data_IF_556583409492
#
_entry.id   IF_556583409492
#
_cell.length_a   1.000
_cell.length_b   1.000
_cell.length_c   1.000
_cell.angle_alpha   90.00
_cell.angle_beta   90.00
_cell.angle_gamma   90.00
#
_symmetry.space_group_name_H-M   'P 1'
#
loop_
_entity.id
_entity.type
_entity.pdbx_description
1 polymer ?
#
# COMPACT_ATOMS: atom_id res chain seq x y z
N UNK A 1 -17.87 -78.94 14.57
CA UNK A 1 -18.96 -80.22 14.91
C UNK A 1 -20.20 -80.15 15.21
N UNK A 2 -21.32 -80.07 14.97
CA UNK A 2 -22.80 -80.08 15.15
C UNK A 2 -23.16 -78.28 15.72
N UNK A 3 -24.13 -78.10 15.61
CA UNK A 3 -25.58 -78.39 14.19
C UNK A 3 -26.75 -77.23 14.28
N UNK A 4 -26.81 -77.37 13.31
CA UNK A 4 -28.37 -76.31 14.08
C UNK A 4 -29.19 -75.63 13.67
N UNK A 5 -29.50 -74.49 12.99
CA UNK A 5 -31.09 -74.26 11.79
C UNK A 5 -32.06 -73.99 12.69
N UNK A 6 -33.33 -73.20 11.61
CA UNK A 6 -34.25 -72.74 11.88
C UNK A 6 -34.24 -71.13 12.20
N UNK A 7 -34.19 -69.85 11.12
CA UNK A 7 -35.32 -69.66 10.72
C UNK A 7 -35.88 -68.19 10.28
N UNK A 8 -36.23 -67.52 10.07
CA UNK A 8 -36.86 -66.44 9.62
C UNK A 8 -37.54 -65.50 10.66
N UNK A 9 -37.91 -64.25 10.54
CA UNK A 9 -38.51 -63.45 8.91
C UNK A 9 -38.14 -62.52 9.24
N UNK A 10 -38.47 -61.05 8.61
CA UNK A 10 -37.24 -60.01 7.42
C UNK A 10 -37.42 -58.96 8.38
N UNK A 11 -36.48 -58.18 8.34
CA UNK A 11 -35.82 -57.10 7.29
C UNK A 11 -36.24 -56.00 6.97
N UNK A 12 -36.05 -54.52 7.46
CA UNK A 12 -34.97 -53.58 7.62
C UNK A 12 -35.31 -52.69 7.11
N UNK A 13 -34.56 -51.46 7.97
CA UNK A 13 -33.35 -50.84 8.74
C UNK A 13 -33.65 -49.55 8.97
N UNK A 14 -33.20 -49.30 10.38
CA UNK A 14 -32.70 -47.48 10.67
C UNK A 14 -31.19 -48.15 11.60
N UNK A 15 -30.50 -47.34 11.28
CA UNK A 15 -29.59 -46.66 12.15
C UNK A 15 -27.64 -47.52 11.91
N UNK A 16 -27.06 -46.86 12.24
CA UNK A 16 -25.63 -47.58 12.35
C UNK A 16 -25.16 -45.94 12.95
N UNK A 17 -24.97 -45.99 14.66
CA UNK A 17 -24.19 -44.83 15.25
C UNK A 17 -23.50 -45.77 16.40
N UNK A 18 -22.45 -45.63 16.82
CA UNK A 18 -21.49 -46.39 17.77
C UNK A 18 -21.22 -47.61 18.05
N UNK A 19 -19.89 -47.70 18.79
CA UNK A 19 -19.19 -48.60 19.54
C UNK A 19 -18.21 -47.72 20.16
N UNK A 20 -18.38 -47.95 21.87
CA UNK A 20 -17.47 -47.35 23.24
C UNK A 20 -15.81 -48.45 23.03
N UNK A 21 -15.96 -47.65 24.29
CA UNK A 21 -15.73 -47.39 25.99
C UNK A 21 -15.49 -46.74 26.95
N UNK A 22 -15.74 -46.42 28.11
CA UNK A 22 -16.02 -45.83 29.59
C UNK A 22 -14.50 -45.62 30.35
N UNK A 23 -14.06 -44.80 30.45
CA UNK A 23 -14.53 -44.73 32.59
C UNK A 23 -14.57 -42.75 33.01
N UNK A 24 -14.17 -42.61 34.29
CA UNK A 24 -15.35 -42.20 35.13
C UNK A 24 -15.52 -40.66 35.28
N UNK A 25 -16.64 -39.87 35.37
CA UNK A 25 -17.26 -38.91 36.32
C UNK A 25 -16.21 -38.58 37.69
N UNK A 26 -15.93 -36.77 37.40
CA UNK A 26 -15.46 -35.97 38.20
C UNK A 26 -15.70 -34.86 37.66
N UNK A 27 -17.35 -33.85 38.40
CA UNK A 27 -17.49 -32.84 38.42
C UNK A 27 -16.61 -31.36 38.75
N UNK A 28 -16.24 -31.11 37.34
CA UNK A 28 -15.07 -29.45 37.38
C UNK A 28 -16.09 -28.69 36.92
N UNK A 29 -16.69 -27.75 37.71
CA UNK A 29 -17.32 -26.55 37.30
C UNK A 29 -16.42 -25.96 36.41
N UNK A 30 -16.50 -25.58 35.48
CA UNK A 30 -15.57 -24.78 34.19
C UNK A 30 -16.33 -23.48 34.18
N UNK A 31 -16.08 -22.40 34.74
CA UNK A 31 -16.73 -21.36 34.62
C UNK A 31 -16.54 -21.21 33.15
N UNK A 32 -17.74 -20.36 32.75
CA UNK A 32 -17.98 -20.06 31.38
C UNK A 32 -17.01 -18.75 30.51
N UNK A 33 -15.73 -18.63 30.74
CA UNK A 33 -15.40 -17.69 29.65
C UNK A 33 -15.93 -17.70 28.56
N UNK A 34 -16.63 -16.29 28.27
CA UNK A 34 -17.00 -16.05 27.11
C UNK A 34 -16.28 -16.14 26.08
N UNK A 35 -16.52 -16.77 24.90
CA UNK A 35 -15.61 -16.22 23.56
C UNK A 35 -16.63 -15.29 22.50
N UNK A 36 -15.82 -14.67 22.27
CA UNK A 36 -16.27 -13.05 21.41
C UNK A 36 -17.46 -14.15 20.02
N UNK A 37 -18.29 -13.56 19.79
CA UNK A 37 -19.34 -13.80 18.79
C UNK A 37 -18.85 -14.06 17.85
N UNK A 38 -19.21 -15.22 17.13
CA UNK A 38 -19.17 -15.82 15.66
C UNK A 38 -18.35 -15.05 14.91
N UNK A 39 -17.82 -14.96 13.99
CA UNK A 39 -17.85 -14.18 12.27
C UNK A 39 -18.86 -14.30 11.61
N UNK A 40 -19.63 -13.09 11.61
CA UNK A 40 -20.79 -13.60 10.05
C UNK A 40 -21.02 -14.55 9.38
N UNK A 41 -21.71 -15.82 9.76
CA UNK A 41 -22.60 -17.58 9.01
C UNK A 41 -21.43 -17.59 7.81
N UNK A 42 -20.44 -18.25 7.96
CA UNK A 42 -19.61 -18.63 7.07
C UNK A 42 -20.58 -19.88 6.69
N UNK A 43 -20.47 -19.91 5.28
CA UNK A 43 -20.85 -20.85 4.72
C UNK A 43 -20.67 -22.65 4.52
N UNK A 44 -21.45 -23.44 4.84
CA UNK A 44 -20.78 -24.49 5.05
C UNK A 44 -19.56 -24.98 4.69
N UNK A 45 -19.47 -24.96 3.27
CA UNK A 45 -18.27 -25.04 2.59
C UNK A 45 -17.36 -23.98 3.13
N UNK A 46 -17.15 -23.10 3.45
CA UNK A 46 -15.82 -22.16 3.91
C UNK A 46 -15.32 -23.12 5.23
N UNK A 47 -16.08 -23.23 5.95
CA UNK A 47 -16.27 -24.58 7.14
C UNK A 47 -15.57 -25.23 7.44
N UNK A 48 -15.68 -26.22 5.86
CA UNK A 48 -14.95 -27.35 5.82
C UNK A 48 -13.26 -27.08 5.23
N UNK A 49 -13.46 -26.36 4.29
CA UNK A 49 -12.12 -25.84 3.58
C UNK A 49 -11.33 -25.29 5.03
N UNK A 50 -12.18 -24.07 6.13
CA UNK A 50 -11.20 -24.10 7.29
C UNK A 50 -10.54 -25.53 7.98
N UNK A 51 -11.78 -26.05 8.25
CA UNK A 51 -11.45 -27.16 8.97
C UNK A 51 -9.79 -28.19 7.90
N UNK A 52 -9.90 -28.14 6.90
CA UNK A 52 -9.03 -28.59 5.84
C UNK A 52 -7.45 -27.98 5.74
N UNK A 53 -8.07 -26.99 5.98
CA UNK A 53 -6.64 -25.77 5.83
C UNK A 53 -6.27 -25.88 7.31
N UNK A 54 -6.93 -26.25 8.41
CA UNK A 54 -6.10 -26.30 9.67
C UNK A 54 -5.15 -27.97 9.97
N UNK A 55 -6.11 -28.86 9.51
CA UNK A 55 -4.97 -30.32 9.07
C UNK A 55 -4.30 -29.94 8.85
N UNK A 56 -3.75 -29.36 7.42
CA UNK A 56 -2.58 -29.42 6.89
C UNK A 56 -1.49 -28.79 7.01
N UNK A 57 -2.07 -28.17 7.99
CA UNK A 57 -0.87 -27.16 8.87
C UNK A 57 -0.98 -27.46 10.36
N UNK A 58 -1.29 -28.60 10.37
CA UNK A 58 -1.06 -28.82 11.84
C UNK A 58 0.42 -28.76 12.60
N UNK A 59 1.52 -29.13 11.26
CA UNK A 59 2.64 -28.84 11.88
C UNK A 59 3.19 -27.59 12.50
N UNK A 60 2.83 -26.62 11.73
CA UNK A 60 3.28 -25.30 12.05
C UNK A 60 2.35 -24.61 13.00
N UNK A 61 1.39 -25.16 13.24
CA UNK A 61 0.51 -24.20 13.81
C UNK A 61 0.81 -23.84 15.38
N UNK A 62 1.42 -24.57 16.33
CA UNK A 62 2.26 -23.95 17.54
C UNK A 62 3.25 -23.16 17.30
N UNK A 63 3.59 -22.57 15.95
CA UNK A 63 5.04 -21.86 15.33
C UNK A 63 3.98 -20.36 14.87
N UNK A 64 2.32 -20.07 15.09
CA UNK A 64 2.01 -18.96 14.40
C UNK A 64 1.57 -17.97 15.63
N UNK A 65 1.90 -17.29 15.34
CA UNK A 65 1.40 -15.63 16.15
C UNK A 65 0.39 -15.95 17.03
N UNK A 66 -1.35 -16.40 15.95
CA UNK A 66 -2.36 -16.80 16.50
C UNK A 66 -3.08 -18.33 15.79
N UNK A 67 -3.72 -18.75 16.72
CA UNK A 67 -4.37 -19.99 15.86
C UNK A 67 -5.82 -19.95 16.01
N UNK A 68 -6.71 -18.69 16.05
CA UNK A 68 -7.74 -18.50 16.17
C UNK A 68 -8.44 -18.58 14.55
N UNK A 69 -9.57 -18.43 14.35
CA UNK A 69 -9.90 -19.01 13.01
C UNK A 69 -9.82 -17.77 12.22
N UNK A 70 -10.44 -16.24 12.68
CA UNK A 70 -9.95 -15.21 11.97
C UNK A 70 -8.21 -14.85 11.45
N UNK A 71 -7.33 -15.41 11.90
CA UNK A 71 -6.32 -15.79 11.56
C UNK A 71 -5.87 -16.23 10.46
N UNK A 72 -6.60 -17.55 10.36
CA UNK A 72 -6.15 -18.67 9.34
C UNK A 72 -7.24 -17.86 8.32
N UNK A 73 -8.43 -17.51 8.34
CA UNK A 73 -9.15 -17.46 7.77
C UNK A 73 -8.66 -16.04 6.35
N UNK A 74 -7.66 -15.14 6.94
CA UNK A 74 -6.67 -13.71 6.26
C UNK A 74 -5.97 -14.61 5.44
N UNK A 75 -5.35 -15.63 5.96
CA UNK A 75 -4.28 -16.46 4.62
C UNK A 75 -5.63 -17.28 3.28
N UNK A 76 -6.72 -17.53 3.62
CA UNK A 76 -7.51 -18.14 2.81
C UNK A 76 -8.60 -17.37 2.21
N UNK A 77 -8.77 -16.30 2.77
CA UNK A 77 -9.46 -15.30 1.51
C UNK A 77 -8.37 -14.48 1.10
N UNK A 78 -7.11 -14.25 1.33
CA UNK A 78 -6.65 -13.35 0.31
C UNK A 78 -5.64 -15.19 -0.94
N UNK A 79 -6.34 -15.95 -0.64
CA UNK A 79 -6.11 -16.51 -2.04
C UNK A 79 -7.72 -17.54 -2.78
N UNK A 80 -8.29 -16.82 -2.55
CA UNK A 80 -9.71 -17.15 -2.81
C UNK A 80 -10.16 -18.12 -2.10
N UNK A 81 -10.06 -18.74 -0.88
CA UNK A 81 -10.35 -19.83 -0.51
C UNK A 81 -9.27 -21.19 -0.69
N UNK A 82 -8.26 -21.03 -1.46
CA UNK A 82 -7.60 -21.88 -2.27
C UNK A 82 -6.51 -22.51 -1.36
N UNK A 83 -6.97 -23.72 -0.48
CA UNK A 83 -6.29 -24.45 0.66
C UNK A 83 -4.34 -24.95 0.33
N UNK A 84 -4.30 -25.00 -0.98
CA UNK A 84 -2.61 -25.17 -1.58
C UNK A 84 -1.97 -23.40 -1.14
N UNK A 85 -2.64 -22.79 -2.12
CA UNK A 85 -2.01 -21.28 -1.80
C UNK A 85 -1.97 -20.98 -0.57
N UNK A 86 -2.85 -21.04 -0.24
CA UNK A 86 -3.15 -20.20 1.69
C UNK A 86 -1.72 -20.74 2.41
N UNK A 87 -1.96 -22.17 2.22
CA UNK A 87 -0.69 -23.01 3.28
C UNK A 87 0.63 -22.52 2.22
N UNK A 88 1.00 -22.64 1.08
CA UNK A 88 2.28 -22.34 1.02
C UNK A 88 2.70 -20.67 1.66
N UNK A 89 1.30 -19.40 1.13
CA UNK A 89 1.98 -18.28 1.89
C UNK A 89 1.72 -18.44 2.99
N UNK A 90 1.12 -19.15 3.85
CA UNK A 90 1.21 -19.30 5.29
C UNK A 90 2.84 -19.57 5.84
N UNK A 91 3.77 -20.96 5.37
CA UNK A 91 4.36 -21.37 5.22
C UNK A 91 6.34 -20.14 4.99
N UNK A 92 5.24 -19.35 3.93
CA UNK A 92 6.05 -18.51 3.27
C UNK A 92 6.45 -17.44 4.40
N UNK A 93 5.33 -17.39 4.76
CA UNK A 93 5.41 -16.27 5.97
C UNK A 93 5.92 -16.17 7.37
N UNK A 94 5.80 -18.14 7.78
CA UNK A 94 6.73 -18.11 9.41
C UNK A 94 7.95 -18.19 8.88
N UNK A 95 8.66 -18.39 7.52
CA UNK A 95 10.06 -18.10 7.09
C UNK A 95 10.54 -17.25 7.36
N UNK A 96 9.59 -15.71 6.90
CA UNK A 96 9.92 -14.68 7.06
C UNK A 96 9.89 -13.69 8.32
N UNK A 97 8.99 -14.44 9.34
CA UNK A 97 9.06 -13.65 10.82
C UNK A 97 9.99 -14.63 11.33
N UNK A 98 10.68 -15.41 11.07
CA UNK A 98 11.96 -16.25 11.69
C UNK A 98 13.06 -15.55 11.52
N UNK A 99 13.16 -15.16 9.58
CA UNK A 99 14.47 -14.25 9.03
C UNK A 99 14.29 -12.90 9.86
N UNK A 100 13.09 -12.27 9.54
CA UNK A 100 13.34 -10.71 9.88
C UNK A 100 13.17 -10.52 11.46
N UNK A 101 13.01 -11.58 12.51
CA UNK A 101 13.05 -12.01 13.85
C UNK A 101 11.48 -10.68 14.29
N UNK A 102 10.01 -10.58 13.27
CA UNK A 102 9.26 -10.55 13.58
C UNK A 102 8.63 -10.55 14.63
N UNK A 103 8.73 -11.40 15.73
CA UNK A 103 8.10 -12.24 16.82
C UNK A 103 8.63 -10.98 18.09
N UNK A 104 10.22 -10.60 17.59
CA UNK A 104 10.40 -9.61 19.18
C UNK A 104 11.12 -8.56 18.36
N UNK A 105 10.78 -7.92 16.72
CA UNK A 105 10.77 -6.65 16.61
C UNK A 105 10.71 -5.24 17.39
N UNK A 106 9.39 -5.59 17.76
CA UNK A 106 8.99 -4.57 18.53
C UNK A 106 9.64 -3.63 20.25
N UNK A 107 10.43 -5.03 20.65
CA UNK A 107 11.12 -5.29 21.98
C UNK A 107 12.94 -5.22 21.60
N UNK A 108 13.29 -5.79 20.81
CA UNK A 108 14.42 -6.21 20.46
C UNK A 108 15.44 -5.59 19.57
N UNK A 109 14.75 -4.65 18.99
CA UNK A 109 14.85 -3.95 17.76
C UNK A 109 14.43 -2.56 17.60
N UNK A 110 15.18 -1.31 18.05
CA UNK A 110 15.09 -0.06 17.30
C UNK A 110 15.55 0.71 15.94
N UNK A 111 15.01 1.08 15.40
CA UNK A 111 14.93 2.04 14.25
C UNK A 111 16.48 3.03 14.63
N UNK A 112 17.04 2.89 13.58
CA UNK A 112 18.00 3.90 13.47
C UNK A 112 17.61 5.26 13.78
N UNK A 113 18.19 6.21 14.41
CA UNK A 113 17.53 7.53 14.99
C UNK A 113 16.92 8.39 13.60
N UNK A 114 18.00 8.30 12.16
CA UNK A 114 17.52 9.10 11.45
C UNK A 114 16.15 8.53 10.60
N UNK A 115 15.56 7.34 10.14
CA UNK A 115 14.23 6.60 10.67
C UNK A 115 13.32 7.63 11.69
N UNK A 116 13.65 7.31 12.57
CA UNK A 116 12.79 7.74 14.15
C UNK A 116 12.04 9.12 13.54
N UNK A 117 13.55 9.86 13.62
CA UNK A 117 13.09 11.37 13.45
C UNK A 117 12.32 11.66 11.91
N UNK A 118 13.20 11.59 10.62
CA UNK A 118 13.11 11.47 9.54
C UNK A 118 11.83 10.88 8.87
N UNK A 119 11.49 9.47 9.35
CA UNK A 119 10.61 9.01 8.57
C UNK A 119 8.97 9.05 8.69
N UNK A 120 8.80 9.74 7.88
CA UNK A 120 7.21 10.14 8.16
C UNK A 120 6.10 9.51 8.72
N UNK A 121 5.05 9.75 9.52
CA UNK A 121 3.57 8.86 9.53
C UNK A 121 4.06 8.52 11.25
N UNK A 122 2.58 7.48 11.41
CA UNK A 122 2.79 7.43 12.71
C UNK A 122 1.10 7.12 12.49
N UNK A 123 0.60 6.41 14.40
CA UNK A 123 -0.44 5.85 14.67
C UNK A 123 -1.51 6.62 15.52
N UNK A 124 -2.48 6.92 15.08
CA UNK A 124 -3.32 8.48 16.12
C UNK A 124 -4.33 8.38 15.43
N UNK A 125 -5.20 7.89 16.38
CA UNK A 125 -6.69 7.41 16.41
C UNK A 125 -7.62 6.54 15.78
N UNK A 126 -8.92 6.04 16.19
CA UNK A 126 -9.55 4.83 15.62
C UNK A 126 -10.26 5.50 14.94
N UNK A 127 -10.93 4.61 13.76
CA UNK A 127 -11.94 4.46 12.90
C UNK A 127 -13.57 4.62 13.80
N UNK A 128 -14.86 4.43 13.51
CA UNK A 128 -16.02 4.84 14.36
C UNK A 128 -15.93 3.26 14.42
N UNK A 129 -15.56 1.94 13.80
CA UNK A 129 -15.68 0.92 14.02
C UNK A 129 -14.65 0.42 15.02
N UNK A 130 -13.44 1.36 15.63
CA UNK A 130 -12.45 0.82 16.38
C UNK A 130 -10.70 0.28 15.83
N UNK A 131 -11.03 0.35 14.30
CA UNK A 131 -9.86 -0.19 13.71
C UNK A 131 -8.76 1.14 13.94
N UNK A 132 -7.71 0.56 14.10
CA UNK A 132 -6.42 1.81 14.15
C UNK A 132 -5.86 2.48 13.13
N UNK A 133 -5.47 3.68 13.44
CA UNK A 133 -5.56 4.66 12.35
C UNK A 133 -4.32 5.05 11.79
N UNK A 134 -3.59 4.37 10.72
CA UNK A 134 -2.39 4.65 10.49
C UNK A 134 -2.42 5.74 9.57
N UNK A 135 -0.96 7.04 10.16
CA UNK A 135 -0.99 8.01 8.91
C UNK A 135 0.35 8.05 8.58
N UNK A 136 0.48 8.15 6.61
CA UNK A 136 1.82 8.71 6.13
C UNK A 136 1.69 10.26 5.34
N UNK A 137 2.49 11.07 6.10
CA UNK A 137 2.58 12.34 5.16
C UNK A 137 3.62 12.60 4.26
N UNK A 138 3.60 12.26 3.04
CA UNK A 138 4.38 12.44 2.03
C UNK A 138 4.75 13.46 1.26
N UNK A 139 4.76 14.29 1.39
CA UNK A 139 5.13 15.45 1.00
C UNK A 139 6.02 16.22 1.69
N UNK A 140 6.98 15.92 2.97
CA UNK A 140 8.12 16.51 3.39
C UNK A 140 8.95 15.44 3.47
N UNK A 141 8.73 14.03 3.00
CA UNK A 141 9.81 13.40 3.17
C UNK A 141 10.87 13.76 2.09
N UNK A 142 11.89 13.50 2.88
CA UNK A 142 13.34 13.26 2.03
C UNK A 142 13.69 11.81 1.54
N UNK A 143 13.69 11.49 0.36
CA UNK A 143 13.93 10.09 0.05
C UNK A 143 15.70 9.90 0.09
N UNK A 144 16.15 10.82 -0.58
CA UNK A 144 17.63 10.93 -1.04
C UNK A 144 18.20 11.39 0.21
N UNK A 145 18.23 12.22 1.01
CA UNK A 145 18.61 12.04 2.55
C UNK A 145 18.76 10.59 3.56
N UNK A 146 17.17 10.41 3.17
CA UNK A 146 17.38 9.02 4.44
C UNK A 146 17.85 7.55 3.55
N UNK A 147 18.03 7.51 2.17
CA UNK A 147 18.78 6.64 1.85
C UNK A 147 20.18 6.85 1.49
N UNK A 148 20.74 7.42 1.98
CA UNK A 148 22.06 8.32 2.57
C UNK A 148 22.60 8.12 3.84
N UNK A 149 21.18 8.05 4.20
CA UNK A 149 21.99 7.71 5.98
C UNK A 149 21.68 6.51 6.71
N UNK A 150 20.25 5.58 5.93
CA UNK A 150 20.14 4.35 6.64
C UNK A 150 20.10 3.62 5.49
N UNK A 151 20.12 2.32 5.61
CA UNK A 151 20.07 0.92 5.05
C UNK A 151 18.59 0.71 4.15
N UNK A 152 18.25 -0.36 3.16
CA UNK A 152 17.02 -0.43 2.79
C UNK A 152 16.72 -1.74 3.58
N UNK A 153 17.56 -2.50 4.32
CA UNK A 153 16.84 -3.13 5.75
C UNK A 153 16.31 -2.29 6.57
N UNK A 154 16.70 -1.31 7.08
CA UNK A 154 16.16 -0.68 7.90
C UNK A 154 14.91 -0.37 8.00
N UNK A 155 14.62 0.46 6.46
CA UNK A 155 13.36 0.68 6.43
C UNK A 155 12.32 -0.19 6.09
N UNK A 156 12.81 -1.62 5.68
CA UNK A 156 11.85 -2.63 5.80
C UNK A 156 11.80 -3.38 6.75
N UNK A 157 12.09 -3.57 7.71
CA UNK A 157 12.27 -3.23 9.36
C UNK A 157 11.45 -2.17 10.32
N UNK A 158 11.44 -1.09 9.67
CA UNK A 158 10.72 -0.43 10.55
C UNK A 158 9.30 -0.57 9.76
N UNK A 159 8.67 -0.60 8.98
CA UNK A 159 7.58 -1.09 8.30
C UNK A 159 7.57 -2.40 8.86
N UNK A 160 7.96 -3.23 8.90
CA UNK A 160 7.50 -4.61 9.29
C UNK A 160 7.56 -4.25 11.12
N UNK A 161 8.00 -3.35 12.04
CA UNK A 161 7.32 -3.04 13.06
C UNK A 161 5.94 -2.41 13.33
N UNK A 162 5.94 -1.52 12.84
CA UNK A 162 4.82 -0.89 12.15
C UNK A 162 3.43 -1.78 12.22
N UNK A 163 3.70 -2.76 11.25
CA UNK A 163 2.86 -3.93 10.96
C UNK A 163 2.71 -4.40 12.38
N UNK A 164 3.22 -5.05 12.90
CA UNK A 164 3.36 -5.46 14.12
C UNK A 164 2.83 -4.92 15.82
N UNK A 165 3.34 -3.53 15.85
CA UNK A 165 2.36 -2.95 17.06
C UNK A 165 1.24 -2.51 16.19
N UNK A 166 0.81 -2.22 14.70
CA UNK A 166 -0.99 -2.29 14.79
C UNK A 166 -1.54 -3.15 14.68
N UNK A 167 -1.18 -4.55 14.60
CA UNK A 167 -1.53 -5.74 14.85
C UNK A 167 -2.06 -5.90 15.94
N UNK A 168 -0.69 -5.82 17.25
CA UNK A 168 -0.91 -5.34 18.70
C UNK A 168 -1.98 -4.72 19.05
N UNK A 169 -1.91 -3.23 18.30
CA UNK A 169 -3.31 -2.17 18.95
C UNK A 169 -4.40 -3.03 18.34
N UNK A 170 -4.72 -3.80 17.21
CA UNK A 170 -5.73 -4.37 17.02
C UNK A 170 -6.39 -5.35 17.94
N UNK A 171 -5.60 -5.89 18.46
CA UNK A 171 -5.92 -7.54 19.68
C UNK A 171 -6.61 -6.19 20.82
N UNK A 172 -5.65 -5.38 21.41
CA UNK A 172 -6.38 -4.39 22.44
C UNK A 172 -7.55 -3.72 22.18
N UNK A 173 -7.37 -3.10 21.07
CA UNK A 173 -9.24 -2.79 20.50
C UNK A 173 -10.27 -4.28 20.53
N UNK A 174 -9.91 -5.09 20.34
CA UNK A 174 -10.81 -6.09 20.34
C UNK A 174 -11.14 -6.63 21.63
N UNK A 175 -10.26 -6.23 22.64
CA UNK A 175 -10.35 -6.79 24.14
C UNK A 175 -11.46 -5.78 24.55
N UNK A 176 -11.10 -4.15 24.43
CA UNK A 176 -11.87 -3.30 24.88
C UNK A 176 -12.79 -3.58 24.20
N UNK A 177 -13.23 -3.48 23.25
CA UNK A 177 -15.11 -3.51 22.18
C UNK A 177 -15.58 -4.79 22.65
N UNK A 178 -14.78 -5.84 23.31
CA UNK A 178 -15.66 -7.10 22.94
C UNK A 178 -16.10 -7.35 21.88
N UNK A 179 -15.66 -7.32 20.27
CA UNK A 179 -15.60 -7.87 19.33
C UNK A 179 -14.40 -7.48 18.68
N UNK A 180 -14.20 -8.62 17.39
CA UNK A 180 -13.05 -8.40 16.70
C UNK A 180 -12.49 -7.78 15.63
N UNK A 181 -11.35 -6.91 16.17
CA UNK A 181 -10.56 -6.00 15.00
C UNK A 181 -9.39 -6.63 14.73
N UNK A 182 -9.42 -6.49 13.33
CA UNK A 182 -8.40 -7.13 12.58
C UNK A 182 -7.27 -6.06 11.60
N UNK A 183 -8.30 -5.27 11.09
CA UNK A 183 -8.06 -4.64 9.81
C UNK A 183 -7.63 -3.19 10.46
N UNK A 184 -6.58 -2.28 9.85
CA UNK A 184 -6.90 -0.98 10.20
C UNK A 184 -7.21 0.13 8.63
N UNK A 185 -7.32 1.18 9.00
CA UNK A 185 -7.75 2.42 8.62
C UNK A 185 -6.55 3.04 7.94
N UNK A 186 -6.06 3.47 6.80
CA UNK A 186 -4.77 4.36 6.20
C UNK A 186 -5.35 5.64 6.27
N UNK A 187 -4.32 6.68 6.29
CA UNK A 187 -4.45 7.84 5.76
C UNK A 187 -2.92 8.32 4.90
N UNK A 188 -3.21 8.49 3.88
CA UNK A 188 -2.10 8.96 2.92
C UNK A 188 -2.48 10.49 2.87
N UNK A 189 -1.59 10.89 3.50
CA UNK A 189 -1.37 12.70 2.96
C UNK A 189 -0.30 12.67 1.50
N UNK A 190 -1.17 12.95 0.62
CA UNK A 190 -0.19 13.08 -0.41
C UNK A 190 0.15 14.70 -1.59
N UNK A 191 -0.43 15.26 -0.15
CA UNK A 191 -0.05 17.05 0.07
C UNK A 191 1.73 17.13 -0.06
N UNK A 192 1.99 18.09 -1.16
CA UNK A 192 3.85 18.19 -1.48
C UNK A 192 4.27 16.54 -2.07
N UNK A 193 3.63 15.90 -2.37
CA UNK A 193 3.98 14.99 -3.26
C UNK A 193 4.62 15.78 -4.94
N UNK A 194 5.81 15.66 -4.89
CA UNK A 194 6.79 16.11 -6.06
C UNK A 194 7.60 14.96 -6.69
N UNK A 195 8.27 15.48 -7.48
CA UNK A 195 9.47 14.61 -8.44
C UNK A 195 10.38 14.27 -7.67
N UNK A 196 10.47 14.67 -6.73
CA UNK A 196 11.63 14.09 -5.55
C UNK A 196 11.18 12.65 -4.93
N UNK A 197 10.21 11.94 -4.93
CA UNK A 197 9.02 10.92 -4.93
C UNK A 197 9.67 9.80 -6.06
N UNK A 198 9.59 10.10 -7.10
CA UNK A 198 9.85 9.68 -7.93
C UNK A 198 11.25 8.65 -8.52
N UNK A 199 12.14 9.21 -7.66
CA UNK A 199 13.12 8.72 -7.75
C UNK A 199 13.36 7.01 -7.50
N UNK A 200 14.45 6.50 -8.59
CA UNK A 200 14.25 5.16 -8.87
C UNK A 200 14.23 4.33 -7.48
N UNK A 201 15.51 4.00 -6.82
CA UNK A 201 15.56 3.14 -5.70
C UNK A 201 14.28 3.47 -4.56
N UNK A 202 14.31 5.07 -4.23
CA UNK A 202 12.88 4.90 -3.60
C UNK A 202 11.80 4.38 -3.85
N UNK A 203 11.17 4.16 -5.07
CA UNK A 203 10.39 3.90 -5.83
C UNK A 203 10.69 1.97 -5.76
N UNK A 204 11.76 2.03 -5.89
CA UNK A 204 12.04 0.05 -6.23
C UNK A 204 11.73 -0.15 -4.23
N UNK A 205 12.53 0.53 -3.68
CA UNK A 205 12.49 -0.10 -2.06
C UNK A 205 10.73 0.28 -1.37
N UNK A 206 10.21 1.27 -1.84
CA UNK A 206 8.48 1.20 -1.45
C UNK A 206 7.68 -0.03 -2.07
N UNK A 207 8.32 -0.03 -3.18
CA UNK A 207 7.73 -1.58 -3.78
C UNK A 207 7.82 -2.90 -3.24
N UNK A 208 9.06 -2.99 -2.73
CA UNK A 208 9.57 -3.81 -1.96
C UNK A 208 8.83 -4.15 -0.75
N UNK A 209 8.84 -2.64 -0.08
CA UNK A 209 7.96 -2.40 1.58
C UNK A 209 6.15 -2.76 0.84
N UNK A 210 5.75 -2.84 0.14
CA UNK A 210 4.16 -2.91 -0.25
C UNK A 210 4.18 -4.45 -0.83
N UNK A 211 5.09 -5.02 -1.47
CA UNK A 211 4.93 -6.62 -1.71
C UNK A 211 4.94 -7.47 -0.51
N UNK A 212 6.19 -6.98 0.34
CA UNK A 212 6.55 -7.58 1.95
C UNK A 212 4.90 -7.23 2.99
N UNK A 213 4.07 -6.43 2.61
CA UNK A 213 2.48 -6.24 3.30
C UNK A 213 1.62 -7.04 2.16
N UNK A 214 1.84 -7.10 0.96
CA UNK A 214 0.94 -8.20 0.73
C UNK A 214 1.06 -9.60 0.79
N UNK A 215 1.99 -10.26 0.85
CA UNK A 215 2.56 -11.28 1.31
C UNK A 215 2.67 -11.66 2.49
N UNK A 216 2.83 -10.86 4.08
CA UNK A 216 2.93 -11.04 4.93
C UNK A 216 1.64 -10.49 6.09
N UNK A 217 1.12 -9.44 5.61
CA UNK A 217 -0.20 -9.14 5.77
C UNK A 217 -1.37 -9.12 5.56
N UNK A 218 -1.88 -10.43 5.02
CA UNK A 218 -3.07 -10.47 4.25
C UNK A 218 -3.89 -9.68 4.36
N UNK A 219 -5.00 -8.97 3.91
CA UNK A 219 -6.20 -8.74 5.43
C UNK A 219 -6.24 -7.88 6.02
N UNK A 220 -5.20 -7.08 6.24
CA UNK A 220 -4.89 -6.25 7.59
C UNK A 220 -5.22 -4.85 6.83
N UNK A 221 -5.25 -4.61 5.86
CA UNK A 221 -5.99 -2.98 4.96
C UNK A 221 -7.71 -3.26 5.07
N UNK A 222 -8.69 -2.17 5.76
CA UNK A 222 -10.06 -1.82 5.89
C UNK A 222 -10.25 -1.08 4.85
N UNK A 223 -9.20 -0.03 4.54
CA UNK A 223 -9.91 1.12 3.92
C UNK A 223 -8.51 1.66 3.68
N UNK A 224 -7.96 2.62 2.73
CA UNK A 224 -6.95 3.89 2.58
C UNK A 224 -7.52 5.17 2.00
N UNK A 225 -7.82 5.98 2.85
CA UNK A 225 -7.81 7.23 1.66
C UNK A 225 -6.64 8.00 1.69
N UNK A 226 -7.12 8.39 -0.12
CA UNK A 226 -5.55 9.39 -0.55
C UNK A 226 -6.52 10.90 -0.31
N UNK A 227 -5.71 11.39 0.44
CA UNK A 227 -5.53 13.05 0.69
C UNK A 227 -5.39 14.19 -0.27
N UNK A 228 -5.38 15.38 -0.53
CA UNK A 228 -5.11 16.37 -1.12
C UNK A 228 -3.50 15.65 -2.56
N UNK A 229 -3.95 15.07 -2.85
CA UNK A 229 -3.64 14.43 -4.16
C UNK A 229 -3.28 15.18 -5.26
N UNK A 230 -1.58 15.62 -5.67
CA UNK A 230 -1.55 16.66 -6.64
C UNK A 230 -1.64 15.98 -7.90
N UNK A 231 -1.40 16.70 -9.23
CA UNK A 231 -1.74 16.05 -10.27
C UNK A 231 -0.69 14.79 -10.82
N UNK A 232 0.65 15.10 -10.16
CA UNK A 232 1.43 13.88 -10.02
C UNK A 232 0.86 12.71 -9.36
N UNK A 233 0.38 12.68 -8.52
CA UNK A 233 -0.45 11.02 -8.00
C UNK A 233 -0.66 10.09 -8.85
N UNK A 234 -1.14 10.38 -10.29
CA UNK A 234 -1.79 9.21 -11.35
C UNK A 234 -0.43 8.47 -11.77
N UNK A 235 0.99 9.30 -12.15
CA UNK A 235 2.08 8.99 -12.39
C UNK A 235 2.84 7.78 -11.35
N UNK A 236 2.73 8.69 -9.81
CA UNK A 236 3.16 7.99 -8.56
C UNK A 236 2.60 6.92 -8.58
N UNK A 237 1.34 6.79 -8.66
CA UNK A 237 0.45 5.67 -8.35
C UNK A 237 0.93 4.47 -9.47
N UNK A 238 0.67 4.66 -10.87
CA UNK A 238 1.38 3.96 -11.75
C UNK A 238 2.59 3.51 -11.85
N UNK A 239 3.32 4.13 -10.56
CA UNK A 239 4.73 2.99 -10.44
C UNK A 239 4.70 1.97 -9.57
N UNK A 240 3.72 2.18 -8.86
CA UNK A 240 3.63 1.63 -7.22
C UNK A 240 2.37 0.15 -7.44
N UNK A 241 1.19 0.40 -8.52
CA UNK A 241 0.29 -0.29 -8.36
C UNK A 241 0.68 -1.59 -8.19
N UNK A 242 1.69 -2.01 -9.46
CA UNK A 242 1.49 -3.49 -9.55
C UNK A 242 2.31 -4.51 -8.62
N UNK A 243 2.17 -3.75 -7.37
CA UNK A 243 2.92 -4.33 -6.51
C UNK A 243 1.61 -4.75 -5.40
N UNK A 244 0.57 -3.83 -5.79
CA UNK A 244 -0.51 -3.90 -4.82
C UNK A 244 -1.50 -5.09 -5.93
N UNK A 245 -2.01 -5.92 -4.35
CA UNK A 245 -3.43 -6.93 -5.07
C UNK A 245 -4.46 -6.30 -5.48
N UNK A 246 -5.44 -7.07 -6.16
CA UNK A 246 -6.52 -6.03 -6.93
C UNK A 246 -7.56 -6.23 -5.35
N UNK A 247 -7.45 -6.55 -4.76
CA UNK A 247 -8.04 -6.49 -3.12
C UNK A 247 -7.55 -5.06 -2.46
N UNK A 248 -6.52 -4.86 -2.27
CA UNK A 248 -6.25 -3.94 -1.80
C UNK A 248 -6.07 -2.78 -2.85
N UNK A 249 -6.37 -2.80 -3.69
CA UNK A 249 -6.39 -1.55 -5.27
C UNK A 249 -7.66 -0.84 -5.07
N UNK A 250 -8.78 -2.11 -4.94
CA UNK A 250 -10.06 -1.55 -4.55
C UNK A 250 -10.22 -1.19 -3.28
N UNK A 251 -9.46 -0.91 -1.86
CA UNK A 251 -9.93 -0.42 -0.50
C UNK A 251 -9.11 0.74 -1.07
N UNK A 252 -8.29 1.29 -1.92
CA UNK A 252 -7.93 2.84 -2.19
C UNK A 252 -8.86 3.74 -2.51
N UNK A 253 -9.39 4.65 -1.48
CA UNK A 253 -9.94 5.85 -1.86
C UNK A 253 -9.60 7.08 -2.38
N UNK A 254 -9.50 7.79 -3.35
CA UNK A 254 -8.77 9.43 -3.50
C UNK A 254 -9.78 10.28 -3.31
N UNK A 255 -9.51 10.95 -2.28
CA UNK A 255 -10.44 11.87 -2.22
C UNK A 255 -10.37 13.20 -3.18
N UNK A 256 -11.73 14.10 -3.16
CA UNK A 256 -11.43 15.52 -3.80
C UNK A 256 -11.07 16.31 -2.75
N UNK A 257 -11.75 17.80 -3.43
CA UNK A 257 -11.81 18.86 -2.11
C UNK A 257 -12.77 18.78 -0.83
N UNK A 258 -13.74 18.20 -0.80
CA UNK A 258 -14.29 17.66 0.42
C UNK A 258 -13.71 16.78 1.47
N UNK A 259 -12.48 16.13 1.27
CA UNK A 259 -11.73 15.05 1.79
C UNK A 259 -11.94 15.02 3.42
N UNK A 260 -12.02 16.11 4.14
CA UNK A 260 -12.40 16.60 5.40
C UNK A 260 -13.98 16.32 6.19
N UNK A 261 -14.52 16.51 4.70
CA UNK A 261 -16.10 15.64 5.58
C UNK A 261 -16.45 14.32 5.57
N UNK A 262 -15.38 13.68 4.10
CA UNK A 262 -15.65 12.12 4.19
C UNK A 262 -15.34 11.44 5.00
N UNK A 263 -13.58 12.02 5.76
CA UNK A 263 -13.27 11.39 6.69
C UNK A 263 -13.64 11.51 7.96
N UNK A 264 -14.74 12.76 8.51
CA UNK A 264 -15.76 12.96 9.32
C UNK A 264 -16.85 11.42 9.35
N UNK A 265 -17.08 10.95 8.25
CA UNK A 265 -17.99 10.10 8.24
C UNK A 265 -17.35 8.32 8.57
N UNK A 266 -16.09 8.56 8.97
CA UNK A 266 -15.25 7.24 9.11
C UNK A 266 -14.85 7.61 10.86
N UNK A 267 -14.64 8.69 11.15
CA UNK A 267 -13.83 8.62 12.16
C UNK A 267 -14.34 9.64 12.74
N UNK A 268 -13.70 9.53 14.28
CA UNK A 268 -15.22 10.53 15.12
C UNK A 268 -14.23 12.07 14.99
N UNK A 269 -14.81 12.69 15.07
CA UNK A 269 -13.96 14.26 15.67
C UNK A 269 -12.80 14.41 16.34
N UNK A 270 -13.58 13.55 17.55
CA UNK A 270 -12.50 13.60 18.88
C UNK A 270 -10.95 12.22 19.02
N UNK A 271 -10.74 11.78 17.52
CA UNK A 271 -10.51 10.91 16.89
C UNK A 271 -9.36 10.71 15.71
N UNK A 272 -10.17 12.63 14.99
CA UNK A 272 -9.33 13.06 13.88
C UNK A 272 -8.37 14.30 14.70
N UNK A 273 -7.02 14.71 13.82
CA UNK A 273 -6.37 15.40 14.16
C UNK A 273 -7.18 16.91 13.83
N UNK A 274 -7.05 18.06 14.45
CA UNK A 274 -7.55 18.87 13.85
C UNK A 274 -7.20 19.72 13.08
N UNK A 275 -5.99 19.16 12.80
CA UNK A 275 -5.48 19.96 11.22
C UNK A 275 -6.03 19.15 10.56
N UNK A 276 -6.43 17.91 10.45
CA UNK A 276 -7.32 17.01 9.32
C UNK A 276 -8.86 17.17 9.39
N UNK A 277 -9.51 18.34 10.07
CA UNK A 277 -10.73 18.57 10.49
C UNK A 277 -11.44 18.35 11.64
N UNK A 278 -10.89 17.29 12.46
CA UNK A 278 -11.43 16.94 13.48
C UNK A 278 -11.09 17.67 14.39
N UNK A 279 -11.16 17.36 15.84
CA UNK A 279 -10.80 17.89 17.30
C UNK A 279 -9.61 17.33 18.37
N UNK A 280 -9.42 16.51 17.90
CA UNK A 280 -7.99 15.78 18.57
C UNK A 280 -7.00 16.65 18.37
N UNK A 281 -6.46 17.11 19.64
CA UNK A 281 -4.97 17.55 19.48
C UNK A 281 -4.03 17.29 20.54
N UNK A 282 -2.56 17.91 20.09
CA UNK A 282 -1.41 16.90 21.62
C UNK A 282 -2.32 17.90 22.94
N UNK A 283 -1.38 17.68 24.21
CA UNK A 283 -1.82 17.81 25.15
C UNK A 283 -1.23 19.19 25.36
N UNK A 284 0.00 19.83 24.53
CA UNK A 284 0.16 21.52 24.51
C UNK A 284 -0.75 21.99 23.06
N UNK A 285 -1.87 21.51 22.39
CA UNK A 285 -2.43 22.15 21.70
C UNK A 285 -2.40 21.92 20.29
N UNK A 286 -1.28 21.11 20.34
CA UNK A 286 -0.65 20.73 18.81
C UNK A 286 -1.86 20.43 17.80
N UNK A 287 -2.58 21.38 16.74
CA UNK A 287 -3.21 20.85 16.12
C UNK A 287 -3.09 19.35 15.39
N UNK A 288 -1.62 19.02 14.83
CA UNK A 288 -1.26 17.98 14.00
C UNK A 288 -0.94 17.29 14.62
N UNK A 289 -1.06 16.76 16.54
CA UNK A 289 -0.65 15.92 17.00
C UNK A 289 1.09 15.08 16.38
N UNK A 290 1.96 16.13 16.36
CA UNK A 290 2.98 15.63 16.62
C UNK A 290 3.70 14.49 17.49
N UNK A 291 2.98 14.27 18.60
CA UNK A 291 3.73 13.29 19.35
C UNK A 291 3.00 12.28 18.73
N UNK A 292 2.26 12.18 17.65
CA UNK A 292 2.00 10.89 17.45
C UNK A 292 2.24 10.71 16.01
N UNK A 293 2.03 11.51 15.17
CA UNK A 293 2.35 11.51 13.64
C UNK A 293 3.46 12.44 13.22
N UNK A 294 4.69 11.45 13.15
CA UNK A 294 6.07 12.33 12.13
C UNK A 294 5.75 13.12 10.70
N UNK A 295 5.98 14.04 11.14
CA UNK A 295 6.03 15.03 10.16
C UNK A 295 7.41 15.65 9.64
N UNK A 296 8.31 14.57 8.79
CA UNK A 296 9.42 14.69 8.63
C UNK A 296 10.15 15.96 7.90
N UNK A 297 11.06 15.74 8.29
CA UNK A 297 11.91 17.08 7.31
C UNK A 297 13.02 16.63 6.75
N UNK A 298 13.96 17.38 6.09
CA UNK A 298 15.14 17.31 5.06
C UNK A 298 15.97 16.98 6.13
N UNK A 299 17.06 15.58 5.63
CA UNK A 299 17.71 14.41 6.46
C UNK A 299 19.11 15.57 6.71
N UNK A 300 19.33 15.78 7.47
CA UNK A 300 20.46 16.66 8.00
C UNK A 300 22.01 15.80 7.40
N UNK A 301 22.73 16.73 6.91
CA UNK A 301 24.00 15.73 5.94
C UNK A 301 24.92 14.85 6.86
N UNK A 302 24.85 15.42 8.02
CA UNK A 302 25.62 14.97 9.59
C UNK A 302 24.84 13.76 9.42
N UNK A 303 24.18 12.92 9.04
CA UNK A 303 23.13 11.83 9.16
C UNK A 303 24.12 10.75 8.17
N UNK A 304 24.54 11.09 7.11
CA UNK A 304 25.13 10.49 5.28
C UNK A 304 26.01 9.48 5.87
N UNK A 305 26.05 8.53 5.60
CA UNK A 305 26.83 7.38 5.83
C UNK A 305 27.47 6.83 4.30
N UNK A 306 26.84 7.36 3.48
CA UNK A 306 27.12 7.44 2.36
C UNK A 306 27.03 8.19 1.17
N UNK A 307 27.50 8.48 0.25
CA UNK A 307 27.61 10.12 -0.82
C UNK A 307 26.81 9.81 -1.81
N UNK A 308 26.51 8.30 -2.28
CA UNK A 308 25.89 7.96 -3.36
C UNK A 308 24.76 6.45 -3.34
N UNK A 309 24.06 6.41 -4.09
CA UNK A 309 23.35 5.06 -3.86
C UNK A 309 23.85 4.42 -5.33
N UNK A 310 24.35 3.23 -5.00
CA UNK A 310 24.65 2.29 -5.94
C UNK A 310 23.28 1.93 -6.99
N UNK A 311 23.24 2.30 -8.09
CA UNK A 311 22.38 2.01 -9.34
C UNK A 311 23.01 1.25 -10.47
N UNK A 312 22.25 0.62 -10.55
CA UNK A 312 22.20 -0.39 -12.40
C UNK A 312 21.73 0.80 -13.19
N UNK A 313 22.50 0.61 -14.28
CA UNK A 313 22.34 1.45 -15.93
C UNK A 313 21.59 0.20 -16.88
N UNK A 314 20.90 0.64 -17.53
CA UNK A 314 20.57 -0.31 -18.85
C UNK A 314 21.06 -0.06 -20.04
N UNK A 315 21.28 1.35 -20.25
CA UNK A 315 22.33 1.78 -21.11
C UNK A 315 24.01 2.06 -21.66
N UNK A 316 24.35 1.86 -22.16
CA UNK A 316 25.64 2.82 -22.39
C UNK A 316 25.82 3.74 -23.86
N UNK A 317 26.53 4.49 -24.03
CA UNK A 317 26.97 5.06 -25.75
C UNK A 317 28.27 5.78 -24.86
N UNK A 318 28.56 6.12 -26.20
CA UNK A 318 30.62 6.56 -25.87
C UNK A 318 29.85 7.60 -26.63
N UNK A 319 30.22 9.29 -26.13
CA UNK A 319 30.63 10.30 -26.70
C UNK A 319 31.60 10.91 -26.68
N UNK A 320 32.43 10.61 -28.25
CA UNK A 320 33.31 10.82 -28.77
C UNK A 320 33.58 12.52 -28.66
N UNK A 321 35.13 12.74 -28.40
CA UNK A 321 35.61 14.09 -28.15
C UNK A 321 35.18 14.83 -28.73
N UNK A 322 35.05 16.73 -28.77
CA UNK A 322 34.52 17.69 -30.21
C UNK A 322 32.86 17.32 -29.95
N UNK A 323 32.57 16.44 -29.77
CA UNK A 323 31.05 15.84 -30.27
C UNK A 323 29.88 15.98 -29.03
N UNK A 324 28.37 15.19 -29.59
CA UNK A 324 27.56 14.99 -28.58
C UNK A 324 26.72 14.10 -29.54
N UNK A 325 25.95 13.94 -27.88
CA UNK A 325 24.85 12.27 -28.58
C UNK A 325 23.60 12.50 -27.42
N UNK A 326 22.41 12.65 -28.71
CA UNK A 326 21.19 12.77 -28.37
C UNK A 326 20.29 11.94 -28.36
N UNK A 327 18.97 11.42 -27.01
CA UNK A 327 18.46 10.66 -26.82
C UNK A 327 16.80 11.59 -27.34
N UNK A 328 16.13 11.04 -28.12
CA UNK A 328 15.13 12.04 -27.99
C UNK A 328 13.38 10.87 -27.77
N UNK A 329 12.69 11.51 -27.29
CA UNK A 329 11.42 10.71 -26.88
C UNK A 329 10.38 11.51 -27.36
N UNK A 330 9.87 10.88 -28.07
CA UNK A 330 8.38 11.43 -28.33
C UNK A 330 7.44 11.41 -27.18
N UNK A 331 6.74 12.61 -26.92
CA UNK A 331 6.23 12.90 -25.89
C UNK A 331 4.55 13.07 -26.34
N UNK A 332 3.20 12.38 -26.46
CA UNK A 332 2.29 12.51 -27.29
C UNK A 332 1.28 13.06 -26.30
N UNK A 333 1.32 12.85 -24.33
CA UNK A 333 0.44 12.99 -24.05
C UNK A 333 0.99 13.96 -22.78
N UNK A 334 0.40 15.13 -22.14
CA UNK A 334 1.15 15.95 -21.35
C UNK A 334 1.00 15.29 -19.94
N UNK A 335 2.12 15.55 -19.06
CA UNK A 335 1.69 15.51 -17.93
C UNK A 335 1.97 13.78 -17.52
N UNK A 336 2.56 12.95 -18.53
CA UNK A 336 3.76 12.06 -18.35
C UNK A 336 5.50 12.80 -17.55
N UNK A 337 6.26 12.29 -17.05
CA UNK A 337 7.40 12.34 -16.39
C UNK A 337 8.18 11.43 -16.90
N UNK A 338 9.26 12.64 -17.63
CA UNK A 338 10.90 11.82 -18.18
C UNK A 338 11.68 11.90 -17.10
N UNK A 339 12.74 10.54 -16.91
CA UNK A 339 13.40 10.39 -15.86
C UNK A 339 14.16 10.11 -15.94
N UNK A 340 15.49 10.92 -15.86
CA UNK A 340 17.21 10.10 -15.99
C UNK A 340 17.98 9.77 -14.81
N UNK A 341 18.84 8.95 -15.32
CA UNK A 341 19.74 9.26 -14.20
C UNK A 341 20.77 8.73 -15.16
N UNK A 342 22.29 9.10 -14.76
CA UNK A 342 23.67 8.73 -15.83
C UNK A 342 24.89 8.65 -14.64
N UNK A 343 26.12 8.12 -15.38
CA UNK A 343 27.30 8.24 -14.72
C UNK A 343 28.22 8.21 -16.17
N UNK A 344 29.05 8.94 -15.88
CA UNK A 344 30.11 9.33 -16.75
C UNK A 344 31.31 8.43 -16.54
N UNK A 345 32.25 7.85 -17.29
CA UNK A 345 33.73 7.44 -17.13
C UNK A 345 34.93 8.86 -17.37
N UNK A 346 35.84 8.76 -15.75
CA UNK A 346 36.93 9.35 -15.83
C UNK A 346 36.55 10.94 -15.97
N UNK A 347 35.89 11.74 -16.35
CA UNK A 347 35.90 13.63 -16.40
C UNK A 347 34.18 13.43 -16.26
N UNK A 348 33.82 15.13 -16.41
CA UNK A 348 32.29 15.34 -16.22
C UNK A 348 31.94 15.62 -17.49
N UNK A 349 30.92 15.60 -17.67
CA UNK A 349 29.95 15.39 -19.09
C UNK A 349 28.95 16.61 -18.88
N UNK A 350 29.24 17.75 -19.94
CA UNK A 350 27.25 18.42 -20.57
C UNK A 350 26.28 17.62 -20.35
N UNK A 351 25.23 18.20 -19.69
CA UNK A 351 23.76 17.59 -19.65
C UNK A 351 22.74 18.41 -20.08
N UNK A 352 22.07 18.80 -20.68
CA UNK A 352 20.80 19.31 -20.79
C UNK A 352 19.44 18.49 -21.56
N UNK A 353 18.29 18.88 -21.33
CA UNK A 353 17.11 18.08 -22.14
C UNK A 353 16.32 20.04 -22.75
N UNK A 354 16.20 19.61 -23.80
CA UNK A 354 15.69 19.91 -25.01
C UNK A 354 14.29 19.88 -25.52
N UNK A 355 13.92 20.58 -26.11
CA UNK A 355 12.31 20.23 -26.94
C UNK A 355 12.45 20.29 -28.36
N UNK A 356 12.35 20.04 -29.40
CA UNK A 356 11.99 20.45 -30.43
C UNK A 356 10.48 19.96 -31.50
N UNK A 357 9.75 20.57 -32.15
CA UNK A 357 8.61 20.59 -32.59
C UNK A 357 8.09 19.44 -33.65
N UNK A 358 9.17 18.42 -33.86
CA UNK A 358 8.80 17.21 -34.74
C UNK A 358 9.67 16.30 -34.48
N UNK A 359 9.69 15.29 -34.85
CA UNK A 359 10.96 14.08 -35.11
C UNK A 359 11.48 14.05 -36.85
N UNK A 360 12.37 13.88 -36.27
CA UNK A 360 13.39 14.01 -37.17
C UNK A 360 14.63 14.61 -37.52
N UNK A 361 14.90 15.79 -38.40
CA UNK A 361 15.88 16.48 -37.96
C UNK A 361 16.64 16.83 -37.14
N UNK A 362 18.18 16.08 -37.02
CA UNK A 362 18.81 16.51 -35.75
C UNK A 362 19.30 17.69 -35.42
N UNK A 363 18.75 18.88 -34.40
CA UNK A 363 19.06 20.00 -34.33
C UNK A 363 19.98 20.45 -33.38
N UNK A 364 20.80 21.15 -33.98
CA UNK A 364 21.60 21.91 -33.09
C UNK A 364 21.09 22.43 -32.13
N UNK A 365 21.67 22.95 -30.58
CA UNK A 365 21.36 23.01 -29.42
C UNK A 365 20.47 24.45 -29.79
N UNK A 366 21.12 25.25 -30.21
CA UNK A 366 20.42 27.03 -30.38
C UNK A 366 19.64 27.10 -31.10
N UNK A 367 18.45 25.60 -31.29
CA UNK A 367 17.56 25.75 -32.74
C UNK A 367 16.08 25.00 -31.77
N UNK A 368 16.60 24.28 -30.96
CA UNK A 368 15.92 23.65 -29.92
C UNK A 368 15.59 24.72 -28.27
N UNK A 369 14.31 24.53 -27.84
CA UNK A 369 13.71 24.98 -26.81
C UNK A 369 14.86 24.30 -25.85
N UNK A 370 15.18 25.32 -24.83
CA UNK A 370 16.08 24.25 -23.32
C UNK A 370 15.08 24.53 -22.91
N UNK A 371 14.56 23.62 -22.10
CA UNK A 371 14.07 23.36 -21.27
C UNK A 371 14.37 22.55 -19.54
N UNK A 372 15.53 21.71 -19.43
CA UNK A 372 16.83 21.92 -18.71
C UNK A 372 17.94 22.61 -18.85
N UNK A 373 18.16 23.38 -18.37
CA UNK A 373 19.57 23.79 -18.99
C UNK A 373 21.04 23.27 -18.74
N UNK A 374 21.87 23.68 -19.95
CA UNK A 374 22.86 21.93 -20.33
C UNK A 374 23.87 22.87 -19.17
N UNK A 375 24.10 22.18 -18.17
CA UNK A 375 25.18 22.28 -17.81
C UNK A 375 26.48 21.19 -17.57
N UNK A 376 27.67 21.04 -16.96
CA UNK A 376 28.52 20.26 -16.65
C UNK A 376 28.53 19.58 -15.20
N UNK A 377 28.53 18.02 -15.73
CA UNK A 377 28.08 17.30 -14.25
C UNK A 377 29.49 16.73 -14.09
N UNK A 378 30.09 16.32 -12.72
CA UNK A 378 31.10 15.42 -12.53
C UNK A 378 30.48 14.15 -12.23
N UNK A 379 29.58 13.34 -13.37
CA UNK A 379 29.10 12.35 -13.11
C UNK A 379 30.04 10.88 -12.87
N UNK A 380 31.09 11.19 -12.90
CA UNK A 380 32.22 10.40 -12.74
C UNK A 380 32.57 10.00 -10.94
N UNK A 381 32.09 10.82 -10.34
CA UNK A 381 32.14 10.61 -8.38
C UNK A 381 31.06 10.24 -8.34
N UNK A 382 29.99 11.21 -8.67
CA UNK A 382 28.26 10.97 -7.84
C UNK A 382 27.57 10.74 -9.17
N UNK A 383 26.77 10.02 -9.43
CA UNK A 383 26.23 9.76 -10.65
C UNK A 383 24.81 11.02 -10.29
N UNK A 384 24.35 11.09 -11.36
CA UNK A 384 23.00 12.70 -11.67
C UNK A 384 22.07 11.72 -11.76
N UNK A 385 20.59 11.92 -11.14
CA UNK A 385 19.99 11.86 -11.44
C UNK A 385 18.74 13.38 -11.89
N UNK A 386 17.78 13.11 -12.72
CA UNK A 386 17.12 14.28 -13.05
C UNK A 386 15.32 13.55 -13.07
N UNK A 387 14.31 14.42 -13.30
CA UNK A 387 12.98 14.35 -13.57
C UNK A 387 12.55 15.35 -13.96
N UNK A 388 11.25 15.43 -15.26
CA UNK A 388 10.48 17.00 -15.74
C UNK A 388 9.35 16.05 -16.06
N UNK A 389 8.16 16.90 -15.58
CA UNK A 389 6.76 16.98 -16.11
C UNK A 389 7.19 17.55 -17.46
N UNK A 390 6.53 16.51 -18.43
CA UNK A 390 6.41 16.92 -19.85
C UNK A 390 4.87 17.86 -20.04
N UNK A 391 4.98 18.76 -19.83
CA UNK A 391 3.55 19.42 -19.81
C UNK A 391 3.36 20.12 -21.12
N UNK A 392 3.99 20.12 -22.43
CA UNK A 392 3.94 20.18 -23.93
C UNK A 392 3.89 18.82 -24.54
N UNK A 393 3.39 18.36 -25.18
CA UNK A 393 3.37 17.15 -26.86
C UNK A 393 4.71 17.71 -27.22
N UNK A 394 5.36 16.42 -27.74
CA UNK A 394 6.94 17.16 -28.43
C UNK A 394 7.76 16.03 -28.48
N UNK A 395 9.05 16.52 -29.21
CA UNK A 395 10.18 15.59 -28.74
C UNK A 395 11.20 16.12 -27.88
N UNK A 396 11.28 15.45 -26.78
CA UNK A 396 12.18 16.08 -25.82
C UNK A 396 13.60 15.05 -25.97
N UNK A 397 14.53 15.76 -25.79
CA UNK A 397 15.76 15.69 -26.60
C UNK A 397 16.41 15.96 -25.35
N UNK A 398 17.69 14.45 -24.97
CA UNK A 398 18.38 14.59 -23.54
C UNK A 398 19.49 14.64 -24.25
N UNK A 399 20.62 15.66 -23.84
CA UNK A 399 21.86 15.54 -24.74
C UNK A 399 22.90 15.73 -23.92
N UNK A 400 23.83 14.81 -24.34
CA UNK A 400 25.01 14.39 -23.64
C UNK A 400 25.89 14.68 -24.52
N UNK A 401 26.73 16.05 -23.45
CA UNK A 401 27.46 17.11 -24.35
C UNK A 401 29.45 16.92 -24.25
N UNK A 402 29.97 16.68 -25.04
CA UNK A 402 31.57 16.37 -24.85
C UNK A 402 32.47 17.44 -26.19
N UNK A 403 31.75 18.30 -26.48
CA UNK A 403 32.74 19.18 -27.16
C UNK A 403 33.18 20.03 -26.80
N UNK A 404 33.66 20.53 -25.18
CA UNK A 404 34.63 21.16 -25.00
C UNK A 404 35.86 20.02 -24.20
N UNK A 405 35.81 18.62 -24.61
CA UNK A 405 37.19 17.79 -24.56
C UNK A 405 37.66 17.87 -26.02
N UNK A 406 39.25 17.84 -25.59
CA UNK A 406 40.19 17.79 -26.54
C UNK A 406 40.49 16.28 -26.79
N UNK A 407 41.12 15.80 -25.70
CA UNK A 407 41.66 14.89 -25.65
C UNK A 407 40.90 13.46 -25.49
N UNK A 408 39.80 13.27 -24.77
CA UNK A 408 38.64 12.05 -24.33
C UNK A 408 37.74 12.03 -24.91
N UNK A 409 37.33 10.84 -25.50
CA UNK A 409 35.64 10.33 -25.92
C UNK A 409 35.56 9.72 -23.53
N UNK A 410 33.65 9.67 -23.49
CA UNK A 410 33.27 9.69 -22.33
C UNK A 410 32.09 8.64 -23.02
N UNK A 411 32.64 7.37 -21.87
CA UNK A 411 31.38 6.53 -22.01
C UNK A 411 30.47 7.07 -21.08
N UNK A 412 29.34 6.57 -20.96
CA UNK A 412 28.25 7.03 -19.74
C UNK A 412 27.22 5.95 -20.01
N UNK A 413 27.18 5.37 -18.89
CA UNK A 413 26.32 4.81 -18.05
C UNK A 413 24.94 5.20 -18.35
N UNK A 414 23.69 4.92 -18.52
CA UNK A 414 22.77 5.73 -18.15
C UNK A 414 21.15 4.94 -18.44
N UNK A 415 20.42 5.69 -17.49
CA UNK A 415 18.64 5.03 -17.68
C UNK A 415 17.87 6.07 -17.67
N UNK A 416 17.05 5.87 -18.84
CA UNK A 416 15.70 6.94 -19.05
C UNK A 416 14.56 6.36 -19.25
N UNK A 417 13.29 6.79 -18.69
CA UNK A 417 12.42 6.19 -18.40
C UNK A 417 11.12 7.12 -18.64
N UNK A 418 9.94 6.80 -19.23
CA UNK A 418 8.89 7.90 -19.65
C UNK A 418 7.40 7.15 -19.15
N UNK A 419 7.36 8.30 -17.74
CA UNK A 419 6.50 7.36 -16.75
C UNK A 419 5.18 8.29 -17.32
N UNK A 420 4.32 7.51 -17.55
CA UNK A 420 3.18 7.58 -17.52
C UNK A 420 2.35 8.11 -16.77
N UNK A 421 1.06 8.94 -16.61
CA UNK A 421 -0.10 9.00 -15.56
C UNK A 421 -1.19 7.40 -16.05
N UNK A 422 -1.36 6.97 -14.96
CA UNK A 422 -2.21 5.60 -14.91
C UNK A 422 -3.44 6.60 -15.38
N UNK A 423 -3.58 5.26 -16.64
CA UNK A 423 -5.29 5.83 -16.85
C UNK A 423 -6.39 5.61 -15.72
N UNK A 424 -6.86 6.67 -14.95
CA UNK A 424 -8.12 6.97 -13.79
C UNK A 424 -8.90 5.71 -14.07
N UNK A 425 -9.07 4.22 -13.86
CA UNK A 425 -10.65 3.68 -13.43
C UNK A 425 -11.72 4.99 -13.05
N UNK A 426 -12.51 5.35 -13.90
CA UNK A 426 -13.50 6.47 -13.14
C UNK A 426 -14.58 5.38 -12.02
N UNK A 427 -14.55 6.32 -11.03
CA UNK A 427 -15.59 5.04 -10.13
C UNK A 427 -17.16 4.86 -10.55
N UNK A 428 -17.46 3.45 -10.50
CA UNK A 428 -18.43 3.03 -11.31
C UNK A 428 -19.52 3.60 -9.87
N UNK A 429 -20.84 4.89 -10.79
CA UNK A 429 -21.51 4.76 -9.96
C UNK A 429 -22.24 2.88 -9.70
N UNK A 430 -22.46 2.85 -8.22
CA UNK A 430 -23.12 1.90 -7.36
C UNK A 430 -24.31 2.63 -7.76
N UNK A 431 -25.22 2.04 -8.19
CA UNK A 431 -26.70 2.85 -7.96
C UNK A 431 -27.30 2.01 -6.80
N UNK A 432 -27.82 3.71 -6.08
CA UNK A 432 -28.23 3.41 -4.41
C UNK A 432 -29.04 2.07 -4.27
N UNK A 433 -28.63 1.91 -3.21
CA UNK A 433 -29.73 0.73 -2.65
C UNK A 433 -30.87 1.47 -2.09
N UNK A 434 -32.14 1.35 -2.51
CA UNK A 434 -32.76 2.08 -1.49
C UNK A 434 -33.14 1.99 0.07
N UNK A 435 -33.47 2.39 0.97
CA UNK A 435 -33.41 2.67 2.36
C UNK A 435 -34.93 2.36 2.13
N UNK A 436 -36.07 2.08 2.04
CA UNK A 436 -37.42 1.91 2.37
C UNK A 436 -37.73 2.36 4.00
N UNK A 437 -37.93 3.80 3.79
CA UNK A 437 -38.58 4.06 5.40
C UNK A 437 -40.01 3.84 5.16
N UNK A 438 -40.68 2.61 6.04
CA UNK A 438 -41.52 2.76 6.27
C UNK A 438 -42.24 4.17 7.12
N UNK A 439 -43.36 4.51 6.73
CA UNK A 439 -43.60 5.83 7.28
C UNK A 439 -45.02 5.81 6.80
N UNK A 440 -45.95 5.08 8.20
CA UNK A 440 -47.41 5.13 8.11
C UNK A 440 -47.90 6.27 8.65
N UNK A 441 -48.82 6.75 7.57
CA UNK A 441 -49.64 7.87 8.33
C UNK A 441 -50.53 7.68 6.99
N UNK A 442 -51.90 7.57 7.54
CA UNK A 442 -53.41 7.21 7.34
C UNK A 442 -54.08 8.60 6.97
N UNK A 443 -54.84 8.73 5.93
CA UNK A 443 -55.94 9.41 5.98
C UNK A 443 -56.94 8.79 4.88
N UNK A 444 -58.39 8.56 5.03
CA UNK A 444 -59.61 7.95 4.44
C UNK A 444 -60.03 8.51 3.75
N UNK A 445 -61.00 7.67 2.72
CA UNK A 445 -61.64 7.38 1.89
C UNK A 445 -62.49 8.70 1.73
N UNK A 446 -62.66 9.42 0.43
CA UNK A 446 -64.20 10.02 0.15
C UNK A 446 -64.27 9.43 -1.69
N UNK A 447 -65.76 8.58 -1.62
CA UNK A 447 -66.24 7.98 -3.23
C UNK A 447 -66.92 9.20 -3.44
N UNK A 448 -66.90 9.14 -5.06
CA UNK A 448 -68.42 9.44 -5.85
C UNK A 448 -68.57 11.42 -5.82
N UNK A 449 -68.68 10.83 -7.58
CA UNK A 449 -69.86 11.95 -7.78
C UNK A 449 -68.70 12.57 -9.56
N UNK A 450 -69.48 11.77 -10.51
CA UNK A 450 -68.96 12.69 -11.67
C UNK A 450 -70.48 13.74 -11.89
N UNK A 451 -70.15 14.60 -12.69
CA UNK A 451 -70.89 15.09 -13.39
C UNK A 451 -70.91 16.35 -14.31
N UNK A 452 -71.07 16.50 -15.36
CA UNK A 452 -70.89 17.75 -16.68
C UNK A 452 -70.39 19.27 -16.27
N UNK A 453 -70.13 19.74 -17.05
CA UNK A 453 -70.17 21.38 -17.48
C UNK A 453 -69.42 22.14 -17.99
N UNK A 454 -69.10 22.77 -19.17
CA UNK A 454 -68.88 23.91 -19.55
C UNK A 454 -67.85 24.85 -19.54
N UNK A 455 -67.15 25.46 -20.37
CA UNK A 455 -66.85 26.43 -21.09
C UNK A 455 -67.05 27.72 -19.87
N UNK A 456 -66.14 28.33 -20.01
CA UNK A 456 -65.79 30.13 -20.41
C UNK A 456 -64.18 30.47 -19.40
#
# INVERSE_FOLDING_TARGET
MLASMFTTKPICTSSLIHLYPFWPSRSLSFSRSRCPPFPVSLSATRFLILGQFRERIQDVLPLLPAQHDHFLLRWLRARNFNVNKSEAMLRKHLDFRKHMKADTITTEWQPPEVIEKYLSGGMCGFDREGSPIWWDVIGPVDPKGLFLSASKQDFIKSKIRDCEMLQKECDLQSERLGRHVEAITMIYDCEGLGLKHLWKPAIETYGEILTMFEDNYPEGLKRLFVIKAPKLFPVAYNLVKHFLSEITRNKIIVLGANWQEVLLNYIDPEQLPAAYGGKLTDPDGDSRCRTKIHYAGTVPTSYYVRESVKVDYEQCLTVSRGSSQQLEYEILFPGCVLRWQFSSDGADIGFGVFMKGKIGERQNAGQMQEVVPSQRYNAHLVPEDGSLTCSEPGVYVLRFDNTYSIFQSKRISFTVEVLLPGQSQSPKKRAGSQVEASNQSQSPNNQGGSESGASS
#
